data_IF_835594171170
#
_entry.id   IF_835594171170
#
_cell.length_a   1.000
_cell.length_b   1.000
_cell.length_c   1.000
_cell.angle_alpha   90.00
_cell.angle_beta   90.00
_cell.angle_gamma   90.00
#
_symmetry.space_group_name_H-M   'P 1'
#
loop_
_entity.id
_entity.type
_entity.pdbx_description
1 polymer ?
#
# COMPACT_ATOMS: atom_id res chain seq x y z
N UNK A 1 13.83 -0.15 3.29
CA UNK A 1 14.34 -1.74 3.49
C UNK A 1 13.45 -2.10 2.51
N UNK A 2 13.79 -3.75 2.37
CA UNK A 2 12.82 -4.98 0.84
C UNK A 2 11.72 -4.95 2.20
N UNK A 3 10.59 -4.48 2.36
CA UNK A 3 9.33 -5.32 2.80
C UNK A 3 9.11 -6.24 1.90
N UNK A 4 8.35 -7.43 2.31
CA UNK A 4 7.96 -8.23 1.88
C UNK A 4 6.54 -8.39 2.05
N UNK A 5 5.34 -8.50 1.50
CA UNK A 5 4.05 -8.41 1.66
C UNK A 5 3.75 -9.88 2.39
N UNK A 6 2.79 -9.40 3.26
CA UNK A 6 2.20 -11.06 4.11
C UNK A 6 0.76 -11.22 3.46
N UNK A 7 0.45 -10.52 2.16
CA UNK A 7 -0.63 -11.29 1.52
C UNK A 7 -0.43 -11.23 -0.12
N UNK A 8 -0.30 -11.36 -0.95
CA UNK A 8 -0.65 -11.35 -2.56
C UNK A 8 -2.05 -12.29 -3.05
N UNK A 9 -3.08 -11.02 -3.75
CA UNK A 9 -3.98 -11.70 -3.99
C UNK A 9 -4.14 -11.29 -5.66
N UNK A 10 -4.46 -11.93 -6.51
CA UNK A 10 -5.27 -11.99 -7.81
C UNK A 10 -6.40 -10.84 -7.75
N UNK A 11 -6.37 -9.28 -8.33
CA UNK A 11 -7.39 -8.68 -8.35
C UNK A 11 -7.64 -7.78 -9.85
N UNK A 12 -9.19 -7.94 -10.53
CA UNK A 12 -9.09 -7.32 -11.95
C UNK A 12 -8.10 -7.78 -12.80
N UNK A 13 -7.63 -8.92 -12.53
CA UNK A 13 -6.60 -9.51 -13.48
C UNK A 13 -5.44 -8.98 -13.41
N UNK A 14 -5.14 -8.33 -12.29
CA UNK A 14 -3.75 -7.79 -11.98
C UNK A 14 -3.42 -8.45 -10.58
N UNK A 15 -2.30 -7.60 -9.91
CA UNK A 15 -2.31 -8.38 -8.69
C UNK A 15 -2.55 -7.05 -7.46
N UNK A 16 -2.90 -7.25 -6.36
CA UNK A 16 -2.57 -6.58 -4.82
C UNK A 16 -1.80 -7.43 -4.14
N UNK A 17 -0.81 -6.58 -3.50
CA UNK A 17 -0.13 -6.77 -2.10
C UNK A 17 -0.34 -6.00 -1.13
N UNK A 18 -0.50 -6.78 0.23
CA UNK A 18 -0.65 -6.13 1.17
C UNK A 18 0.48 -6.08 2.11
N UNK A 19 0.69 -5.19 2.60
CA UNK A 19 1.87 -5.06 3.62
C UNK A 19 0.93 -4.63 4.89
N UNK A 20 1.88 -5.78 6.10
CA UNK A 20 1.24 -4.80 7.66
C UNK A 20 2.52 -4.81 8.43
N UNK A 21 2.45 -3.55 9.18
CA UNK A 21 4.01 -3.38 9.92
C UNK A 21 3.27 -3.59 11.72
N UNK A 22 4.40 -3.37 12.57
CA UNK A 22 4.06 -3.64 14.11
C UNK A 22 3.47 -2.86 14.56
N UNK A 23 2.91 -1.38 14.22
CA UNK A 23 2.91 -0.02 14.12
C UNK A 23 1.50 -0.30 14.12
N UNK A 24 0.77 -1.19 13.80
CA UNK A 24 -1.13 -1.27 13.42
C UNK A 24 -1.48 -0.80 12.11
N UNK A 25 -0.36 0.04 11.29
CA UNK A 25 -0.82 0.25 9.23
C UNK A 25 -0.15 -0.67 8.68
N UNK A 26 -0.35 -0.61 8.05
CA UNK A 26 0.38 -1.01 6.12
C UNK A 26 0.14 -0.31 5.27
N UNK A 27 0.09 -1.18 4.06
CA UNK A 27 -0.82 -0.50 2.45
C UNK A 27 -0.45 -1.83 1.93
N UNK A 28 -1.66 -1.02 0.81
CA UNK A 28 -2.37 -1.68 -0.14
C UNK A 28 -1.99 -1.19 -1.47
N UNK A 29 -1.00 -1.91 -1.76
CA UNK A 29 -0.24 -1.75 -3.55
C UNK A 29 -0.93 -2.80 -4.33
N UNK A 30 -1.29 -1.96 -5.51
CA UNK A 30 -2.27 -2.80 -6.37
C UNK A 30 -1.45 -2.52 -7.71
N UNK A 31 -1.57 -3.39 -8.78
CA UNK A 31 -1.33 -2.88 -10.48
C UNK A 31 -2.51 -3.77 -11.48
N UNK A 32 -3.71 -3.10 -11.61
CA UNK A 32 -3.83 -4.36 -12.52
C UNK A 32 -4.69 -2.70 -13.59
N UNK A 33 -4.88 -2.79 -14.77
CA UNK A 33 -5.44 -2.42 -15.88
C UNK A 33 -6.73 -1.19 -15.07
N UNK A 34 -7.30 -0.59 -13.95
CA UNK A 34 -8.09 -0.08 -13.18
C UNK A 34 -7.47 0.65 -12.02
N UNK A 35 -6.11 0.34 -12.17
CA UNK A 35 -5.39 1.18 -11.22
C UNK A 35 -4.95 2.36 -11.55
N UNK A 36 -4.53 3.56 -10.81
CA UNK A 36 -3.78 4.70 -11.54
C UNK A 36 -2.39 4.09 -11.86
N UNK A 37 -2.07 4.60 -13.17
CA UNK A 37 -0.73 4.16 -14.20
C UNK A 37 -0.96 2.11 -14.26
N UNK A 38 -1.79 1.20 -13.90
CA UNK A 38 -1.55 0.02 -14.10
C UNK A 38 -1.13 -0.82 -15.62
N UNK A 39 -1.96 0.32 -16.05
CA UNK A 39 -2.17 0.03 -18.26
C UNK A 39 -0.32 0.59 -18.14
N UNK A 40 0.26 1.50 -17.59
CA UNK A 40 1.85 1.74 -17.62
C UNK A 40 2.51 0.83 -16.87
N UNK A 41 2.30 -0.23 -16.34
CA UNK A 41 3.35 -0.58 -15.44
C UNK A 41 3.52 -0.24 -14.39
N UNK A 42 2.89 0.45 -13.65
CA UNK A 42 3.33 1.07 -12.58
C UNK A 42 1.84 0.70 -11.80
N UNK A 43 2.05 1.20 -10.25
CA UNK A 43 1.72 0.80 -9.09
C UNK A 43 0.39 2.09 -8.29
N UNK A 44 -0.31 1.46 -7.84
CA UNK A 44 -0.66 2.14 -7.14
C UNK A 44 -0.77 1.96 -5.50
N UNK A 45 -0.59 3.00 -4.61
CA UNK A 45 -0.66 2.56 -3.41
C UNK A 45 -1.59 3.72 -2.39
N UNK A 46 -2.63 2.59 -0.78
CA UNK A 46 -2.84 3.02 -0.43
C UNK A 46 -2.82 2.84 1.04
N UNK A 47 -2.49 3.86 2.09
CA UNK A 47 -1.92 3.16 3.40
C UNK A 47 -3.34 3.03 4.30
N UNK A 48 -3.21 2.10 4.24
CA UNK A 48 -4.50 0.89 5.64
C UNK A 48 -3.94 0.79 6.90
N UNK A 49 -5.34 0.71 8.11
CA UNK A 49 -4.66 0.56 9.30
C UNK A 49 -5.38 -0.80 9.77
N UNK A 50 -5.33 -1.91 10.66
CA UNK A 50 -5.43 -2.68 10.74
C UNK A 50 -6.03 -3.14 11.73
N UNK A 51 -7.17 -3.72 12.42
CA UNK A 51 -8.03 -3.85 13.54
C UNK A 51 -8.28 -5.67 13.37
N UNK A 52 -7.56 -6.18 14.45
CA UNK A 52 -7.12 -7.39 14.33
C UNK A 52 -6.60 -8.09 13.00
N UNK A 53 -7.83 -8.83 12.48
CA UNK A 53 -7.24 -9.55 11.44
C UNK A 53 -7.98 -8.41 9.95
N UNK A 54 -8.48 -7.48 10.26
CA UNK A 54 -9.45 -6.97 9.10
C UNK A 54 -8.80 -5.14 9.06
N UNK A 55 -8.60 -4.99 7.98
CA UNK A 55 -7.78 -3.93 7.71
C UNK A 55 -8.99 -2.70 6.72
N UNK A 56 -9.11 -1.35 7.07
CA UNK A 56 -9.33 0.01 6.75
C UNK A 56 -8.63 0.40 5.59
N UNK A 57 -9.01 1.61 4.91
CA UNK A 57 -8.14 2.85 4.38
C UNK A 57 -8.11 3.93 4.98
N UNK A 58 -6.65 4.23 5.23
CA UNK A 58 -6.99 5.61 6.28
C UNK A 58 -6.36 6.64 5.47
N UNK A 59 -6.70 7.77 6.00
CA UNK A 59 -6.17 9.01 5.60
C UNK A 59 -5.90 10.26 6.74
N UNK A 60 -5.39 9.55 7.64
CA UNK A 60 -5.45 10.39 9.05
C UNK A 60 -3.88 10.21 8.92
N UNK A 61 -3.21 10.03 8.13
CA UNK A 61 -1.57 10.04 8.33
C UNK A 61 -1.25 10.98 7.33
N UNK A 62 0.13 11.98 7.64
CA UNK A 62 0.84 12.30 6.99
C UNK A 62 1.73 12.48 5.96
N UNK A 63 1.68 11.00 5.70
CA UNK A 63 2.31 10.68 4.38
C UNK A 63 1.20 11.30 3.05
N UNK A 64 -0.23 10.60 2.82
CA UNK A 64 -1.18 10.90 2.16
C UNK A 64 -2.58 11.62 2.44
N UNK A 65 -3.59 12.17 2.21
CA UNK A 65 -4.70 12.11 1.94
C UNK A 65 -5.54 11.68 1.18
N UNK A 66 -4.85 10.73 -0.02
CA UNK A 66 -5.29 10.12 -0.51
C UNK A 66 -4.85 8.69 -1.15
N UNK A 67 -5.25 8.33 -2.72
CA UNK A 67 -4.72 6.86 -2.84
C UNK A 67 -3.48 7.48 -3.99
N UNK A 68 -2.24 7.13 -3.91
CA UNK A 68 -1.03 7.19 -4.46
C UNK A 68 -1.30 6.37 -5.73
N UNK A 69 -1.30 7.03 -6.94
CA UNK A 69 -0.94 6.35 -7.96
C UNK A 69 -0.01 6.82 -9.38
N UNK A 70 0.68 6.09 -10.03
CA UNK A 70 1.56 6.32 -11.10
C UNK A 70 2.89 6.03 -10.79
N UNK A 71 3.05 5.00 -9.52
CA UNK A 71 4.17 4.95 -8.61
C UNK A 71 5.41 3.68 -9.64
N UNK A 72 6.89 3.69 -9.42
CA UNK A 72 7.53 2.94 -10.10
C UNK A 72 7.58 1.93 -8.69
N UNK A 73 8.47 1.12 -8.50
CA UNK A 73 8.18 -0.04 -7.35
C UNK A 73 9.58 1.12 -6.53
N UNK A 74 10.67 1.71 -6.73
CA UNK A 74 11.27 2.51 -5.75
C UNK A 74 10.19 3.46 -5.37
N UNK A 75 9.72 4.38 -5.79
CA UNK A 75 8.89 4.94 -4.94
C UNK A 75 8.05 4.55 -4.04
N UNK A 76 6.91 3.14 -4.23
CA UNK A 76 6.45 2.56 -3.55
C UNK A 76 6.99 1.97 -2.07
N UNK A 77 8.73 1.41 -2.82
CA UNK A 77 9.33 1.00 -1.42
C UNK A 77 9.86 1.91 -0.39
N UNK A 78 9.43 3.64 -0.44
CA UNK A 78 9.91 4.79 -0.53
C UNK A 78 8.97 4.61 0.63
N UNK A 79 7.66 4.73 0.18
CA UNK A 79 6.44 5.08 0.97
C UNK A 79 6.22 3.51 1.65
N UNK A 80 6.46 2.43 1.69
CA UNK A 80 6.64 1.35 2.81
C UNK A 80 7.41 1.58 3.91
N UNK A 81 8.38 2.18 3.70
CA UNK A 81 9.60 2.53 4.61
C UNK A 81 9.22 3.89 5.45
N UNK A 82 8.32 4.85 4.66
CA UNK A 82 7.57 6.04 5.39
C UNK A 82 6.46 5.20 6.27
N UNK A 83 5.67 4.33 6.08
CA UNK A 83 4.32 3.89 6.55
C UNK A 83 5.11 2.59 7.56
N UNK A 84 6.08 1.93 7.36
CA UNK A 84 6.48 1.19 8.76
C UNK A 84 6.76 1.89 9.83
N UNK A 85 7.77 2.82 9.66
CA UNK A 85 8.12 4.20 10.39
C UNK A 85 7.18 5.66 11.59
N UNK A 86 5.70 4.95 10.66
CA UNK A 86 4.83 6.07 11.62
C UNK A 86 4.61 5.82 13.10
N UNK A 87 4.13 6.72 14.10
CA UNK A 87 4.03 6.86 15.53
C UNK A 87 2.59 5.70 15.28
N UNK A 88 2.76 4.76 16.31
CA UNK A 88 1.81 3.84 16.71
C UNK A 88 0.30 5.21 16.85
N UNK A 89 -0.69 4.72 16.58
CA UNK A 89 -1.97 5.13 16.72
C UNK A 89 -2.65 4.67 18.13
#
# INVERSE_FOLDING_TARGET
MSHAPYQENELNGGTQKLYRFDNGFGARVVQHQYSYGGDMGQWELAVIKFNGDKWDLTYETDITFDVLGYLDWHEVAQYLDQIAALQSA
#
